data_IF_654281288973
#
_entry.id   IF_654281288973
#
_cell.length_a   1.000
_cell.length_b   1.000
_cell.length_c   1.000
_cell.angle_alpha   90.00
_cell.angle_beta   90.00
_cell.angle_gamma   90.00
#
_symmetry.space_group_name_H-M   'P 1'
#
loop_
_entity.id
_entity.type
_entity.pdbx_description
1 polymer ?
#
# COMPACT_ATOMS: atom_id res chain seq x y z
N UNK A 1 23.41 12.67 1.16
CA UNK A 1 22.01 13.14 0.04
C UNK A 1 22.05 12.74 -1.17
N UNK A 2 21.71 11.40 -1.32
CA UNK A 2 21.72 11.07 -2.07
C UNK A 2 20.77 11.61 -3.29
N UNK A 3 21.19 11.67 -4.58
CA UNK A 3 20.77 12.55 -5.57
C UNK A 3 19.98 11.34 -6.78
N UNK A 4 18.69 10.60 -6.01
CA UNK A 4 18.12 10.16 -6.81
C UNK A 4 16.61 10.13 -7.47
N UNK A 5 16.84 11.25 -8.26
CA UNK A 5 16.22 11.62 -8.99
C UNK A 5 16.28 11.23 -10.63
N UNK A 6 15.57 10.29 -11.20
CA UNK A 6 15.49 9.53 -12.24
C UNK A 6 16.02 10.49 -13.65
N UNK A 7 16.25 10.02 -14.31
CA UNK A 7 16.89 10.65 -15.57
C UNK A 7 15.40 10.99 -16.30
N UNK A 8 15.76 11.74 -17.56
CA UNK A 8 14.61 11.63 -18.30
C UNK A 8 13.99 10.79 -19.17
N UNK A 9 15.01 9.89 -19.65
CA UNK A 9 15.01 8.83 -20.26
C UNK A 9 13.88 7.91 -19.81
N UNK A 10 14.54 7.65 -18.27
CA UNK A 10 13.48 6.78 -17.28
C UNK A 10 12.70 7.29 -16.62
N UNK A 11 12.24 8.29 -16.60
CA UNK A 11 10.89 8.42 -16.50
C UNK A 11 9.93 8.77 -17.44
N UNK A 12 10.46 8.63 -19.25
CA UNK A 12 10.13 8.18 -20.18
C UNK A 12 9.77 6.70 -20.28
N UNK A 13 10.88 5.94 -19.83
CA UNK A 13 10.05 4.48 -19.86
C UNK A 13 9.55 4.28 -19.12
N UNK A 14 9.32 4.50 -17.48
CA UNK A 14 8.13 4.45 -16.74
C UNK A 14 6.76 4.92 -16.69
N UNK A 15 6.85 6.17 -17.65
CA UNK A 15 5.53 6.48 -18.33
C UNK A 15 4.76 5.68 -19.24
N UNK A 16 5.98 5.11 -19.96
CA UNK A 16 4.93 4.08 -21.29
C UNK A 16 5.13 2.65 -19.99
N UNK A 17 5.43 2.28 -19.34
CA UNK A 17 5.35 0.83 -18.62
C UNK A 17 3.67 1.52 -17.72
N UNK A 18 3.96 2.68 -17.20
CA UNK A 18 2.38 3.04 -16.64
C UNK A 18 1.20 3.17 -17.79
N UNK A 19 1.08 3.82 -18.57
CA UNK A 19 0.71 3.53 -19.88
C UNK A 19 -0.06 2.65 -20.41
N UNK A 20 0.60 1.61 -20.52
CA UNK A 20 0.49 0.27 -20.84
C UNK A 20 0.13 -0.72 -19.35
N UNK A 21 -0.05 -0.03 -18.39
CA UNK A 21 0.04 -1.43 -17.57
C UNK A 21 -1.41 -1.70 -17.41
N UNK A 22 -2.06 -3.00 -16.84
CA UNK A 22 -3.11 -3.73 -16.66
C UNK A 22 -4.17 -2.64 -15.85
N UNK A 23 -3.58 -2.10 -14.87
CA UNK A 23 -4.89 -0.87 -14.34
C UNK A 23 -5.11 0.27 -15.50
N UNK A 24 -4.11 0.42 -16.36
CA UNK A 24 -4.13 1.56 -17.41
C UNK A 24 -4.76 1.36 -18.51
N UNK A 25 -4.58 0.32 -19.40
CA UNK A 25 -5.12 -0.04 -20.93
C UNK A 25 -6.38 -0.01 -21.02
N UNK A 26 -7.26 -0.28 -19.74
CA UNK A 26 -9.12 -0.07 -19.84
C UNK A 26 -9.16 1.56 -20.22
N UNK A 27 -8.74 2.73 -19.75
CA UNK A 27 -8.91 3.69 -20.07
C UNK A 27 -8.46 4.01 -21.50
N UNK A 28 -7.58 3.88 -22.41
CA UNK A 28 -7.38 3.95 -23.43
C UNK A 28 -8.71 4.51 -24.84
N UNK A 29 -9.64 3.08 -24.54
CA UNK A 29 -10.55 2.74 -25.57
C UNK A 29 -11.34 4.04 -25.41
N UNK A 30 -11.64 4.31 -24.26
CA UNK A 30 -13.08 5.27 -23.43
C UNK A 30 -12.31 6.59 -23.55
N UNK A 31 -11.22 6.80 -24.18
CA UNK A 31 -10.43 8.20 -24.52
C UNK A 31 -10.93 8.29 -25.87
N UNK A 32 -10.54 7.62 -26.85
CA UNK A 32 -11.21 7.35 -28.36
C UNK A 32 -12.42 7.71 -28.42
N UNK A 33 -13.43 6.58 -27.52
CA UNK A 33 -14.60 7.03 -27.82
C UNK A 33 -15.41 7.88 -27.53
N UNK A 34 -15.09 9.01 -26.43
CA UNK A 34 -15.23 10.18 -25.83
C UNK A 34 -14.81 11.03 -26.84
N UNK A 35 -13.64 11.19 -27.75
CA UNK A 35 -13.24 11.61 -29.07
C UNK A 35 -14.52 11.44 -29.95
N UNK A 36 -14.49 10.69 -30.27
CA UNK A 36 -15.43 9.76 -31.48
C UNK A 36 -16.78 10.85 -31.28
N UNK A 37 -17.59 10.85 -29.62
CA UNK A 37 -18.50 11.22 -29.77
C UNK A 37 -18.93 12.73 -29.17
N UNK A 38 -17.70 13.33 -29.47
CA UNK A 38 -17.99 14.70 -29.07
C UNK A 38 -18.05 15.04 -27.66
N UNK A 39 -17.79 14.12 -26.48
CA UNK A 39 -18.25 14.78 -25.28
C UNK A 39 -17.13 16.01 -24.57
N UNK A 40 -17.22 17.19 -24.92
CA UNK A 40 -15.95 18.30 -24.26
C UNK A 40 -15.80 17.98 -22.69
N UNK A 41 -16.52 17.64 -21.71
CA UNK A 41 -16.83 17.82 -20.46
C UNK A 41 -15.97 16.34 -20.57
N UNK A 42 -16.13 15.04 -21.19
CA UNK A 42 -15.62 13.82 -20.46
C UNK A 42 -14.22 13.91 -21.17
N UNK A 43 -13.92 14.30 -22.31
CA UNK A 43 -12.41 14.81 -22.66
C UNK A 43 -11.96 15.51 -21.88
N UNK A 44 -12.00 16.92 -20.96
CA UNK A 44 -11.57 17.69 -20.05
C UNK A 44 -11.66 17.00 -19.16
N UNK A 45 -12.18 15.81 -18.35
CA UNK A 45 -11.90 15.61 -17.26
C UNK A 45 -10.50 14.02 -17.62
N UNK A 46 -10.70 13.44 -19.04
CA UNK A 46 -9.89 12.80 -18.93
C UNK A 46 -8.33 13.32 -19.34
N UNK A 47 -8.53 14.67 -20.01
CA UNK A 47 -7.42 15.44 -20.25
C UNK A 47 -6.59 15.77 -18.42
N UNK A 48 -7.58 15.86 -17.85
CA UNK A 48 -7.23 16.93 -16.64
C UNK A 48 -7.06 15.24 -15.75
N UNK A 49 -7.42 14.10 -16.05
CA UNK A 49 -7.16 12.74 -15.03
C UNK A 49 -5.17 12.42 -15.67
N UNK A 50 -5.15 12.10 -17.08
CA UNK A 50 -4.08 12.00 -17.89
C UNK A 50 -2.74 13.00 -16.75
N UNK A 51 -2.90 14.46 -17.56
CA UNK A 51 -2.18 15.51 -16.18
C UNK A 51 -2.21 15.02 -14.99
N UNK A 52 -2.93 14.83 -14.26
CA UNK A 52 -2.61 14.43 -12.91
C UNK A 52 -2.09 13.47 -12.79
N UNK A 53 -2.18 12.29 -13.52
CA UNK A 53 -1.31 10.99 -13.33
C UNK A 53 0.47 11.90 -13.92
N UNK A 54 0.18 12.19 -15.29
CA UNK A 54 1.67 12.60 -15.58
C UNK A 54 2.76 13.49 -13.88
N UNK A 55 1.63 14.25 -13.47
CA UNK A 55 1.85 15.25 -12.55
C UNK A 55 2.40 14.22 -11.40
N UNK A 56 1.49 13.38 -10.95
CA UNK A 56 1.81 12.21 -10.03
C UNK A 56 3.46 11.47 -10.42
N UNK A 57 3.44 10.91 -11.64
CA UNK A 57 4.71 10.68 -11.79
C UNK A 57 5.73 11.19 -11.60
N UNK A 58 5.52 12.52 -12.11
CA UNK A 58 6.83 13.33 -11.82
C UNK A 58 7.66 13.60 -10.41
N UNK A 59 5.93 13.70 -9.31
CA UNK A 59 6.47 14.43 -8.36
C UNK A 59 6.53 13.04 -7.22
N UNK A 60 6.33 11.41 -7.69
CA UNK A 60 6.75 10.44 -7.21
C UNK A 60 7.35 9.31 -7.92
N UNK A 61 8.29 10.38 -7.93
CA UNK A 61 9.92 9.83 -8.70
C UNK A 61 10.71 8.59 -8.06
N UNK A 62 9.89 7.99 -7.05
CA UNK A 62 10.00 6.62 -5.70
C UNK A 62 9.40 5.86 -5.69
N UNK A 63 7.78 5.61 -6.16
CA UNK A 63 6.83 4.68 -6.38
C UNK A 63 7.03 3.91 -7.42
N UNK A 64 6.24 2.55 -7.15
CA UNK A 64 6.14 1.91 -8.46
C UNK A 64 5.27 2.05 -8.61
N UNK A 65 4.89 1.41 -10.08
CA UNK A 65 3.24 1.48 -10.85
C UNK A 65 2.26 1.17 -10.16
N UNK A 66 1.90 -0.01 -9.61
CA UNK A 66 0.98 -0.32 -8.56
C UNK A 66 1.16 1.01 -7.65
N UNK A 67 1.81 1.46 -6.73
CA UNK A 67 1.96 3.08 -5.83
C UNK A 67 1.00 4.15 -6.68
N UNK A 68 1.88 4.55 -7.68
CA UNK A 68 1.58 5.42 -8.94
C UNK A 68 -0.32 5.46 -9.04
N UNK A 69 -0.70 4.28 -9.53
CA UNK A 69 -1.65 3.36 -10.00
C UNK A 69 -3.11 4.08 -8.75
N UNK A 70 -2.54 3.42 -7.51
CA UNK A 70 -2.98 3.57 -6.30
C UNK A 70 -3.44 5.03 -6.27
N UNK A 71 -2.99 5.93 -6.71
CA UNK A 71 -3.30 7.19 -6.56
C UNK A 71 -3.45 8.29 -7.72
N UNK A 72 -3.57 7.44 -8.60
CA UNK A 72 -4.16 7.91 -10.04
C UNK A 72 -5.39 7.55 -10.60
N UNK A 73 -5.93 6.07 -9.55
CA UNK A 73 -7.67 5.73 -9.85
C UNK A 73 -8.48 6.26 -9.41
N UNK A 74 -8.40 7.03 -8.40
CA UNK A 74 -9.84 8.02 -8.08
C UNK A 74 -10.06 8.99 -9.21
N UNK A 75 -9.30 9.73 -9.73
CA UNK A 75 -9.13 10.67 -10.95
C UNK A 75 -9.11 10.17 -12.62
N UNK A 76 -8.45 9.18 -12.81
CA UNK A 76 -8.81 8.04 -13.74
C UNK A 76 -10.63 7.41 -13.88
N UNK A 77 -10.47 6.89 -12.60
CA UNK A 77 -11.90 6.40 -12.36
C UNK A 77 -13.38 7.25 -12.58
N UNK A 78 -12.91 8.35 -12.16
CA UNK A 78 -14.25 9.54 -12.11
C UNK A 78 -14.44 9.84 -13.52
N UNK A 79 -13.11 10.15 -14.16
CA UNK A 79 -13.35 10.21 -15.41
C UNK A 79 -14.18 9.31 -17.09
N UNK A 80 -13.32 7.82 -16.62
CA UNK A 80 -14.44 6.56 -17.29
C UNK A 80 -15.42 6.54 -16.79
N UNK A 81 -16.12 6.95 -15.68
CA UNK A 81 -17.74 6.90 -15.42
C UNK A 81 -18.72 7.77 -16.08
N UNK A 82 -17.56 9.70 -16.06
CA UNK A 82 -18.39 9.95 -16.70
C UNK A 82 -18.55 9.89 -18.13
N UNK A 83 -17.28 9.31 -19.28
CA UNK A 83 -17.81 8.86 -20.34
C UNK A 83 -18.31 7.73 -20.57
N UNK A 84 -18.40 7.22 -19.94
CA UNK A 84 -19.58 5.57 -19.45
C UNK A 84 -20.49 5.93 -19.22
N UNK A 85 -21.64 7.33 -18.61
CA UNK A 85 -22.52 7.58 -18.03
C UNK A 85 -23.09 8.47 -19.94
N UNK A 86 -22.02 9.01 -20.56
CA UNK A 86 -22.28 10.07 -21.50
C UNK A 86 -22.66 9.37 -22.89
N UNK A 87 -21.31 8.06 -22.90
CA UNK A 87 -22.03 6.82 -24.06
C UNK A 87 -23.40 6.08 -23.90
N UNK A 88 -23.75 6.23 -22.71
CA UNK A 88 -24.79 5.38 -22.47
C UNK A 88 -25.90 6.28 -22.68
N UNK A 89 -25.93 7.34 -22.24
CA UNK A 89 -26.97 8.08 -22.76
C UNK A 89 -27.28 8.65 -23.95
N UNK A 90 -26.10 8.88 -25.25
CA UNK A 90 -26.41 8.70 -26.43
C UNK A 90 -26.85 7.48 -27.22
N UNK A 91 -26.16 6.28 -26.83
CA UNK A 91 -26.78 4.53 -26.75
C UNK A 91 -28.34 5.06 -26.82
N UNK A 92 -28.58 5.22 -25.71
CA UNK A 92 -30.19 5.71 -25.46
C UNK A 92 -30.67 6.09 -26.26
N UNK A 93 -30.58 7.27 -26.40
CA UNK A 93 -31.52 8.56 -27.36
C UNK A 93 -30.94 7.91 -28.85
N UNK A 94 -30.33 7.10 -29.05
CA UNK A 94 -29.97 6.15 -30.98
C UNK A 94 -31.34 5.10 -30.36
N UNK A 95 -31.14 4.69 -29.66
CA UNK A 95 -31.88 3.76 -29.47
C UNK A 95 -33.79 4.12 -29.61
N UNK A 96 -33.95 5.13 -28.32
CA UNK A 96 -34.97 5.92 -28.59
C UNK A 96 -35.57 5.86 -30.49
N UNK A 97 -34.81 6.55 -30.81
CA UNK A 97 -34.63 7.12 -32.36
C UNK A 97 -35.30 5.93 -33.04
N UNK A 98 -34.59 4.80 -32.70
CA UNK A 98 -34.77 3.70 -33.58
C UNK A 98 -35.85 2.84 -33.57
N UNK A 99 -36.96 3.25 -32.86
CA UNK A 99 -38.24 2.34 -32.60
C UNK A 99 -39.32 2.88 -33.91
N UNK A 100 -38.44 4.07 -34.35
CA UNK A 100 -39.46 3.94 -35.79
C UNK A 100 -39.20 2.82 -36.83
N UNK A 101 -38.38 1.89 -36.91
CA UNK A 101 -37.76 1.17 -37.83
C UNK A 101 -38.39 -0.80 -36.83
N UNK A 102 -39.23 -0.80 -35.79
CA UNK A 102 -39.20 -2.32 -35.58
C UNK A 102 -38.66 -2.91 -35.14
N UNK A 103 -37.04 -3.09 -34.74
CA UNK A 103 -36.33 -3.32 -33.81
C UNK A 103 -36.52 -3.22 -32.52
N UNK A 104 -36.84 -4.12 -31.45
CA UNK A 104 -37.40 -3.57 -30.33
C UNK A 104 -35.77 -3.01 -29.62
N UNK A 105 -35.60 -1.87 -28.84
CA UNK A 105 -34.94 -1.16 -28.38
C UNK A 105 -34.38 -1.90 -26.64
N UNK A 106 -35.51 -2.32 -26.27
CA UNK A 106 -34.93 -3.22 -25.50
C UNK A 106 -34.07 -4.55 -24.87
N UNK A 107 -33.85 -4.89 -26.25
CA UNK A 107 -32.49 -6.37 -26.43
C UNK A 107 -31.47 -5.70 -26.77
N UNK A 108 -31.06 -4.93 -27.16
CA UNK A 108 -29.76 -4.65 -28.31
C UNK A 108 -29.13 -3.75 -26.49
N UNK A 109 -29.38 -2.63 -25.96
CA UNK A 109 -29.67 -1.45 -24.84
C UNK A 109 -29.00 -2.44 -23.73
N UNK A 110 -30.54 -3.43 -23.35
CA UNK A 110 -30.31 -4.21 -22.38
C UNK A 110 -29.11 -4.77 -22.43
N UNK A 111 -28.38 -5.37 -23.04
CA UNK A 111 -27.08 -6.32 -23.41
C UNK A 111 -26.23 -5.50 -22.82
N UNK A 112 -26.15 -4.19 -23.87
CA UNK A 112 -24.91 -3.78 -23.28
C UNK A 112 -24.51 -2.78 -21.70
N UNK A 113 -25.58 -2.67 -21.41
CA UNK A 113 -25.94 -1.95 -19.64
C UNK A 113 -26.01 -3.38 -18.96
N UNK A 114 -26.18 -4.67 -19.36
CA UNK A 114 -26.22 -5.43 -18.22
C UNK A 114 -24.81 -6.30 -18.44
N UNK A 115 -23.49 -6.58 -19.39
CA UNK A 115 -22.53 -6.69 -19.93
C UNK A 115 -21.46 -6.00 -19.44
N UNK A 116 -21.99 -4.22 -19.08
CA UNK A 116 -21.31 -3.29 -18.40
C UNK A 116 -21.41 -3.40 -16.91
N UNK A 117 -22.55 -3.21 -16.48
CA UNK A 117 -22.65 -3.66 -15.24
C UNK A 117 -22.62 -5.29 -14.34
N UNK A 118 -22.30 -5.86 -15.19
CA UNK A 118 -21.65 -7.31 -14.79
C UNK A 118 -20.79 -7.60 -14.93
N UNK A 119 -20.15 -6.56 -15.76
CA UNK A 119 -18.41 -6.60 -15.68
C UNK A 119 -17.91 -5.90 -14.02
N UNK A 120 -18.17 -4.17 -14.04
CA UNK A 120 -18.11 -4.27 -12.65
C UNK A 120 -18.51 -4.40 -11.78
N UNK A 121 -19.63 -5.34 -11.63
CA UNK A 121 -20.18 -6.07 -10.47
C UNK A 121 -19.67 -7.66 -10.34
N UNK A 122 -19.18 -8.29 -11.57
CA UNK A 122 -18.17 -9.06 -11.67
C UNK A 122 -16.32 -8.61 -10.76
N UNK A 123 -15.86 -7.75 -11.44
CA UNK A 123 -14.78 -6.87 -10.60
C UNK A 123 -14.97 -6.31 -9.39
N UNK A 124 -16.22 -5.93 -8.83
CA UNK A 124 -16.33 -5.90 -7.47
C UNK A 124 -16.71 -7.05 -6.32
N UNK A 125 -17.47 -7.94 -7.07
CA UNK A 125 -17.67 -9.58 -6.90
C UNK A 125 -15.74 -10.19 -6.28
N UNK A 126 -15.01 -9.93 -7.33
CA UNK A 126 -13.54 -10.43 -6.91
C UNK A 126 -12.76 -9.47 -6.34
N UNK A 127 -13.37 -7.81 -5.90
CA UNK A 127 -12.75 -7.19 -5.18
C UNK A 127 -12.91 -7.09 -3.42
N UNK A 128 -14.08 -7.52 -3.43
CA UNK A 128 -15.09 -7.30 -2.17
C UNK A 128 -14.37 -7.95 -1.10
N UNK A 129 -13.66 -7.29 -0.55
CA UNK A 129 -12.95 -7.35 1.13
C UNK A 129 -14.05 -8.49 1.72
N UNK A 130 -15.27 -7.24 1.83
CA UNK A 130 -16.78 -8.53 2.34
C UNK A 130 -17.10 -9.90 2.37
N UNK A 131 -16.38 -10.14 0.99
CA UNK A 131 -17.11 -11.80 0.40
C UNK A 131 -15.83 -12.43 1.12
N UNK A 132 -14.14 -11.90 0.79
CA UNK A 132 -13.43 -12.54 1.37
C UNK A 132 -13.30 -12.67 2.69
N UNK A 133 -13.71 -12.09 3.94
CA UNK A 133 -14.28 -12.34 5.28
C UNK A 133 -15.35 -13.15 5.28
N UNK A 134 -16.61 -13.21 4.31
CA UNK A 134 -17.64 -13.94 4.33
C UNK A 134 -17.56 -15.31 4.42
N UNK A 135 -17.10 -15.63 3.18
CA UNK A 135 -16.80 -16.98 2.43
C UNK A 135 -15.91 -18.15 2.80
N UNK A 136 -14.53 -17.50 3.66
CA UNK A 136 -13.08 -17.95 3.98
C UNK A 136 -13.43 -18.19 5.57
N UNK A 137 -14.05 -17.46 6.24
CA UNK A 137 -13.94 -17.61 7.55
C UNK A 137 -12.80 -16.76 7.98
N UNK A 138 -11.85 -16.28 7.53
CA UNK A 138 -10.82 -15.49 7.56
C UNK A 138 -11.10 -14.24 8.10
N UNK A 139 -11.37 -14.12 9.75
CA UNK A 139 -11.19 -13.18 10.23
C UNK A 139 -10.00 -12.51 10.45
N UNK A 140 -10.18 -11.39 9.96
CA UNK A 140 -9.02 -10.80 10.15
C UNK A 140 -8.16 -10.63 10.93
N UNK A 141 -9.06 -10.15 12.32
CA UNK A 141 -9.06 -10.44 13.76
C UNK A 141 -8.94 -12.11 14.26
N UNK A 142 -8.04 -12.48 14.65
CA UNK A 142 -8.00 -13.89 15.47
C UNK A 142 -7.51 -13.41 16.77
N UNK A 143 -8.83 -13.31 17.50
CA UNK A 143 -8.61 -12.82 19.23
C UNK A 143 -7.69 -13.35 19.82
N UNK A 144 -7.09 -14.62 19.55
CA UNK A 144 -5.88 -15.28 19.85
C UNK A 144 -4.72 -14.27 19.98
N UNK A 145 -4.33 -13.72 18.02
CA UNK A 145 -3.65 -12.70 18.25
C UNK A 145 -3.55 -11.74 19.13
N UNK A 146 -4.86 -11.15 18.78
CA UNK A 146 -5.43 -9.63 19.77
C UNK A 146 -4.70 -9.90 21.00
N UNK A 147 -4.89 -11.44 22.23
CA UNK A 147 -4.38 -11.66 22.91
C UNK A 147 -2.90 -11.95 23.63
N UNK A 148 -2.19 -12.16 22.57
CA UNK A 148 -0.95 -11.64 22.09
C UNK A 148 0.14 -10.73 22.63
N UNK A 149 -0.69 -10.16 21.88
CA UNK A 149 -0.50 -8.52 22.24
C UNK A 149 -0.52 -7.95 23.12
N UNK A 150 -1.96 -8.07 23.54
CA UNK A 150 -2.03 -7.34 25.13
C UNK A 150 -0.95 -7.77 26.30
N UNK A 151 -0.36 -9.05 26.19
CA UNK A 151 -0.11 -9.42 27.02
C UNK A 151 1.21 -9.41 27.07
N UNK A 152 2.04 -9.05 25.65
CA UNK A 152 3.56 -8.37 25.36
C UNK A 152 3.62 -7.02 25.79
N UNK A 153 1.97 -6.22 25.89
CA UNK A 153 2.01 -4.86 25.85
C UNK A 153 1.92 -4.93 27.78
N UNK A 154 1.13 -5.82 28.21
CA UNK A 154 1.58 -5.99 29.45
C UNK A 154 2.76 -6.36 30.63
N UNK A 155 3.58 -7.18 29.81
CA UNK A 155 5.35 -6.93 30.28
C UNK A 155 5.76 -5.44 30.28
N UNK A 156 5.61 -5.21 29.65
CA UNK A 156 5.94 -3.52 29.95
C UNK A 156 5.46 -2.67 30.62
N UNK A 157 5.76 -1.91 31.87
CA UNK A 157 5.63 -0.89 32.24
C UNK A 157 4.21 0.07 31.86
N UNK A 158 3.11 0.14 32.38
CA UNK A 158 2.26 1.21 32.32
C UNK A 158 2.87 2.35 32.22
N UNK A 159 2.10 3.48 30.83
CA UNK A 159 2.76 5.03 30.68
C UNK A 159 4.44 4.59 30.25
N UNK A 160 4.87 3.96 29.84
CA UNK A 160 6.37 3.61 29.88
C UNK A 160 6.57 3.94 27.80
N UNK A 161 7.38 4.01 27.54
CA UNK A 161 7.73 4.24 26.24
C UNK A 161 8.28 3.30 25.12
N UNK A 162 7.75 3.00 24.35
CA UNK A 162 8.68 1.50 23.71
C UNK A 162 8.50 1.64 22.09
N UNK A 163 9.85 1.17 21.82
CA UNK A 163 9.77 1.36 19.91
C UNK A 163 8.59 -0.25 19.31
N UNK A 164 8.37 -0.14 18.34
CA UNK A 164 7.90 -1.58 17.68
C UNK A 164 8.32 -1.69 16.81
N UNK A 165 8.67 -3.29 16.00
CA UNK A 165 8.86 -3.09 14.80
C UNK A 165 7.93 -4.76 14.99
N UNK A 166 6.61 -4.34 14.44
CA UNK A 166 5.57 -5.67 14.53
C UNK A 166 4.63 -5.86 13.30
N UNK A 167 3.85 -7.30 12.57
CA UNK A 167 3.09 -6.92 11.90
C UNK A 167 1.84 -6.24 12.37
N UNK A 168 1.30 -5.75 13.25
CA UNK A 168 0.04 -5.53 14.03
C UNK A 168 0.41 -4.20 14.80
N UNK A 169 0.80 -3.40 14.66
CA UNK A 169 0.78 -2.27 15.52
C UNK A 169 -0.39 -1.72 16.38
N UNK A 170 -1.48 -2.43 15.27
CA UNK A 170 -2.99 -1.65 15.62
C UNK A 170 -3.46 -2.38 17.26
N UNK A 171 -2.93 -3.29 16.96
CA UNK A 171 -3.48 -4.29 18.60
C UNK A 171 -2.50 -3.77 19.94
N UNK A 172 -1.79 -2.54 19.97
CA UNK A 172 -1.18 -2.27 20.88
C UNK A 172 -2.64 -0.57 21.49
N UNK A 173 -2.51 -1.31 22.89
CA UNK A 173 -3.56 -0.02 23.29
C UNK A 173 -2.38 1.32 23.30
N UNK A 174 -2.42 2.20 22.42
CA UNK A 174 -1.44 4.00 22.70
C UNK A 174 -2.15 4.57 23.27
N UNK A 175 -2.91 3.96 24.26
CA UNK A 175 -3.13 5.08 25.67
C UNK A 175 -2.58 4.77 26.98
N UNK A 176 -2.65 3.52 26.99
CA UNK A 176 -1.61 2.55 28.20
C UNK A 176 0.01 2.88 28.17
N UNK A 177 0.48 3.05 26.71
CA UNK A 177 1.94 3.18 26.92
C UNK A 177 2.50 3.89 25.25
N UNK A 178 3.05 4.57 25.18
CA UNK A 178 3.84 5.60 24.37
C UNK A 178 4.72 4.65 23.31
N UNK A 179 3.84 4.34 22.27
CA UNK A 179 3.96 3.36 21.27
C UNK A 179 4.97 4.00 19.95
N UNK A 180 6.32 3.73 20.03
CA UNK A 180 7.08 3.82 18.63
C UNK A 180 6.70 2.79 17.50
N UNK A 181 5.80 3.22 16.53
CA UNK A 181 5.99 2.34 15.58
C UNK A 181 7.25 2.66 14.41
N UNK A 182 7.99 1.15 14.17
CA UNK A 182 9.16 1.52 13.07
C UNK A 182 8.30 0.52 11.67
N UNK A 183 7.99 1.46 11.23
CA UNK A 183 7.34 0.87 9.99
C UNK A 183 8.56 0.72 8.73
N UNK A 184 9.05 2.06 8.90
CA UNK A 184 10.39 2.17 7.79
C UNK A 184 11.35 2.89 8.11
N UNK A 185 12.57 1.98 8.41
CA UNK A 185 13.26 2.73 9.38
C UNK A 185 13.99 3.79 8.41
N UNK A 186 14.53 4.77 8.71
CA UNK A 186 15.57 5.93 8.31
C UNK A 186 14.48 6.47 7.69
N UNK A 187 13.39 6.28 7.01
CA UNK A 187 12.51 7.10 6.75
C UNK A 187 11.34 8.00 7.93
N UNK A 188 11.27 7.24 8.95
CA UNK A 188 10.21 7.87 10.04
C UNK A 188 10.63 7.29 11.89
N UNK A 189 12.29 7.48 11.28
CA UNK A 189 13.13 7.30 12.64
C UNK A 189 12.42 8.75 13.52
N UNK A 190 12.83 8.54 14.68
CA UNK A 190 12.95 9.90 15.63
C UNK A 190 14.14 10.34 15.25
N UNK A 191 14.38 11.96 15.38
CA UNK A 191 15.48 12.80 15.47
C UNK A 191 16.26 12.52 16.49
N UNK A 192 17.53 12.21 16.12
CA UNK A 192 18.61 13.14 15.10
C UNK A 192 18.55 12.35 13.67
N UNK A 193 17.66 10.72 13.95
CA UNK A 193 17.76 9.60 13.44
C UNK A 193 18.36 8.80 13.71
N UNK A 194 18.06 6.69 13.20
CA UNK A 194 18.43 6.16 13.96
C UNK A 194 20.23 5.62 13.15
N UNK A 195 21.09 5.34 13.69
CA UNK A 195 22.48 5.11 14.01
C UNK A 195 22.84 3.79 13.00
N UNK A 196 22.51 3.81 11.73
CA UNK A 196 22.38 2.65 10.73
C UNK A 196 24.15 2.41 10.92
N UNK A 197 24.48 1.07 10.63
CA UNK A 197 25.41 0.65 10.68
C UNK A 197 26.66 1.04 11.98
N UNK A 198 26.26 1.62 12.68
CA UNK A 198 27.05 1.61 14.14
C UNK A 198 27.18 0.20 14.84
N UNK A 199 26.07 -0.33 14.71
CA UNK A 199 25.93 -2.02 15.61
C UNK A 199 25.18 -1.78 16.88
N UNK A 200 24.84 -2.78 17.48
CA UNK A 200 23.62 -2.81 18.22
C UNK A 200 24.01 -1.73 19.49
N UNK A 201 25.18 -1.67 19.78
CA UNK A 201 25.29 -0.11 21.34
C UNK A 201 25.12 0.88 20.89
N UNK A 202 25.62 1.25 19.86
CA UNK A 202 25.05 2.83 19.20
C UNK A 202 23.71 3.27 18.85
N UNK A 203 22.87 1.69 18.53
CA UNK A 203 21.60 1.47 18.58
C UNK A 203 20.96 1.78 20.09
N UNK A 204 21.48 1.25 20.61
CA UNK A 204 21.13 1.31 22.16
C UNK A 204 20.93 2.81 23.17
N UNK A 205 22.20 3.23 22.43
CA UNK A 205 22.29 4.66 23.02
C UNK A 205 21.56 5.38 22.54
N UNK A 206 21.56 5.30 20.87
CA UNK A 206 20.38 6.37 20.83
C UNK A 206 18.90 6.00 21.47
N UNK A 207 18.38 4.65 21.37
CA UNK A 207 17.10 4.69 22.20
C UNK A 207 16.75 5.05 23.05
N UNK A 208 17.93 4.71 24.18
CA UNK A 208 18.34 5.56 25.49
C UNK A 208 18.03 7.21 25.65
N UNK A 209 18.47 7.76 24.61
CA UNK A 209 18.98 9.45 24.36
C UNK A 209 17.43 9.75 23.96
N UNK A 210 16.74 8.98 23.90
CA UNK A 210 15.30 9.31 23.51
C UNK A 210 14.70 8.66 24.29
N UNK A 211 14.61 8.64 25.82
CA UNK A 211 14.18 7.89 26.72
C UNK A 211 13.17 6.31 26.55
N UNK A 212 13.93 6.14 25.22
CA UNK A 212 12.71 4.75 24.94
C UNK A 212 13.75 3.60 25.77
N UNK A 213 13.42 2.38 26.82
CA UNK A 213 13.73 1.68 27.19
C UNK A 213 13.73 0.20 26.61
N UNK A 214 12.16 -0.06 26.12
CA UNK A 214 11.78 -0.96 25.83
C UNK A 214 11.12 -1.23 24.54
N UNK A 215 11.86 -2.44 23.92
CA UNK A 215 12.14 -2.85 22.17
C UNK A 215 10.47 -3.96 22.53
N UNK A 216 10.00 -3.94 21.53
CA UNK A 216 9.27 -4.88 20.91
C UNK A 216 9.14 -5.29 19.47
N UNK A 217 9.35 -6.28 19.07
CA UNK A 217 9.62 -6.93 18.03
C UNK A 217 8.88 -8.33 17.55
N UNK A 218 8.18 -8.51 16.42
CA UNK A 218 7.81 -9.89 15.92
C UNK A 218 9.39 -10.65 15.28
N UNK A 219 9.25 -11.91 15.70
CA UNK A 219 10.81 -12.58 15.25
C UNK A 219 11.08 -12.69 13.55
N UNK A 220 12.13 -12.19 13.22
CA UNK A 220 12.11 -12.18 11.85
C UNK A 220 12.32 -13.36 10.97
N UNK A 221 12.44 -14.35 11.68
CA UNK A 221 12.11 -15.67 10.98
C UNK A 221 11.03 -15.99 10.85
N UNK A 222 10.18 -15.52 11.27
CA UNK A 222 8.56 -15.80 11.41
C UNK A 222 8.09 -15.35 9.92
N UNK A 223 7.35 -16.35 8.86
CA UNK A 223 7.22 -16.25 7.24
C UNK A 223 5.56 -15.64 7.62
N UNK A 224 5.39 -14.63 8.43
CA UNK A 224 4.04 -14.28 8.46
C UNK A 224 3.80 -13.07 7.62
N UNK A 225 3.42 -12.90 6.54
CA UNK A 225 2.25 -10.95 6.02
C UNK A 225 2.60 -10.04 5.37
N UNK A 226 3.65 -9.87 7.50
CA UNK A 226 4.19 -8.24 6.52
C UNK A 226 5.58 -8.05 6.35
N UNK A 227 5.72 -6.98 5.21
CA UNK A 227 7.52 -7.11 4.45
C UNK A 227 8.42 -6.77 5.18
N UNK A 228 7.87 -5.69 6.72
CA UNK A 228 8.68 -5.24 6.88
C UNK A 228 9.03 -5.83 7.81
N UNK A 229 8.95 -7.11 8.57
CA UNK A 229 9.03 -8.09 9.82
C UNK A 229 9.64 -9.56 9.48
N UNK A 230 10.18 -9.37 7.99
CA UNK A 230 10.87 -10.51 7.53
C UNK A 230 12.07 -10.74 7.11
N UNK A 231 13.03 -11.48 7.95
CA UNK A 231 14.44 -10.86 7.31
C UNK A 231 14.57 -11.65 6.20
N UNK A 232 14.28 -12.77 5.64
CA UNK A 232 15.06 -13.24 4.27
C UNK A 232 14.09 -12.64 3.00
N UNK A 233 12.97 -11.80 3.52
CA UNK A 233 12.20 -11.22 2.92
C UNK A 233 13.24 -9.96 1.73
N UNK A 234 13.40 -9.13 3.35
CA UNK A 234 14.61 -8.14 2.74
C UNK A 234 16.14 -8.62 2.06
N UNK A 235 16.32 -9.78 2.59
CA UNK A 235 17.73 -10.20 1.47
C UNK A 235 17.39 -9.99 0.42
N UNK A 236 16.02 -10.31 0.16
CA UNK A 236 15.53 -11.12 -1.76
C UNK A 236 15.60 -9.49 -2.09
N UNK A 237 15.54 -8.90 -1.71
CA UNK A 237 15.28 -7.22 -2.17
C UNK A 237 16.50 -6.59 -2.92
N UNK A 238 17.63 -6.76 -2.03
CA UNK A 238 19.13 -6.27 -2.77
C UNK A 238 18.99 -6.64 -4.75
N UNK A 239 18.66 -7.45 -4.96
CA UNK A 239 17.92 -7.68 -6.49
C UNK A 239 16.88 -7.66 -7.07
N UNK A 240 16.10 -6.71 -6.56
CA UNK A 240 14.67 -6.23 -6.50
C UNK A 240 15.03 -5.14 -7.47
N UNK A 241 14.34 -5.24 -8.67
CA UNK A 241 14.18 -4.56 -10.06
C UNK A 241 13.38 -3.13 -9.49
N UNK A 242 12.50 -3.27 -8.37
CA UNK A 242 12.35 -2.04 -7.94
C UNK A 242 13.07 -1.29 -6.92
N UNK A 243 13.19 -0.46 -7.07
CA UNK A 243 14.60 0.97 -6.60
C UNK A 243 14.43 1.55 -5.08
N UNK A 244 13.29 1.13 -4.27
CA UNK A 244 12.68 1.88 -2.98
C UNK A 244 12.83 0.30 -2.52
N UNK A 245 12.59 -0.51 -2.98
CA UNK A 245 12.88 -2.12 -2.24
C UNK A 245 14.80 -1.99 -1.95
N UNK A 246 15.41 -1.56 -2.81
CA UNK A 246 16.83 -2.19 -3.40
C UNK A 246 17.30 -1.02 -1.96
N UNK A 247 16.96 0.43 -2.30
CA UNK A 247 17.43 1.48 -1.11
C UNK A 247 17.19 0.78 0.35
N UNK A 248 15.65 0.66 0.39
CA UNK A 248 15.81 0.44 1.63
C UNK A 248 16.16 -0.83 2.65
N UNK A 249 16.31 -1.69 2.00
CA UNK A 249 16.86 -3.25 2.36
C UNK A 249 17.99 -3.27 3.26
N UNK A 250 19.28 -2.56 3.23
CA UNK A 250 20.26 -2.43 3.80
C UNK A 250 20.06 -1.68 4.86
N UNK A 251 18.94 -0.86 5.39
CA UNK A 251 18.54 -0.21 6.35
C UNK A 251 17.64 -1.09 7.50
N UNK A 252 16.68 -1.79 6.45
CA UNK A 252 15.57 -2.70 7.47
C UNK A 252 17.08 -4.12 7.90
N UNK A 253 17.84 -4.35 7.27
CA UNK A 253 18.54 -5.94 7.65
C UNK A 253 19.47 -4.90 8.72
N UNK A 254 20.04 -3.61 9.11
CA UNK A 254 20.83 -3.47 9.75
C UNK A 254 20.35 -3.39 11.18
N UNK A 255 18.82 -2.91 11.20
CA UNK A 255 17.86 -2.51 12.39
C UNK A 255 17.60 -3.79 12.90
N UNK A 256 17.60 -4.82 11.75
CA UNK A 256 16.75 -6.27 12.30
C UNK A 256 18.05 -6.84 13.06
N UNK A 257 19.29 -7.03 12.69
CA UNK A 257 20.26 -7.48 13.13
C UNK A 257 20.52 -6.96 14.38
N UNK A 258 20.68 -5.41 14.71
CA UNK A 258 20.92 -4.61 16.00
C UNK A 258 20.08 -5.10 16.72
N UNK A 259 18.62 -4.93 16.52
CA UNK A 259 17.65 -5.37 17.57
C UNK A 259 17.33 -6.80 17.90
N UNK A 260 18.16 -7.77 17.05
CA UNK A 260 18.35 -9.54 17.44
C UNK A 260 19.34 -9.43 18.48
N UNK A 261 20.81 -8.58 17.89
CA UNK A 261 21.41 -8.78 18.78
C UNK A 261 21.39 -8.13 20.28
N UNK A 262 20.86 -7.37 20.54
CA UNK A 262 20.24 -6.62 21.81
C UNK A 262 19.32 -7.74 22.49
N UNK A 263 18.21 -8.15 21.96
CA UNK A 263 17.20 -9.46 22.47
C UNK A 263 18.41 -10.37 22.94
N UNK A 264 19.56 -10.60 22.63
CA UNK A 264 19.89 -11.81 23.04
C UNK A 264 21.17 -10.97 24.13
N UNK A 265 21.60 -9.76 24.66
CA UNK A 265 21.95 -9.27 25.39
C UNK A 265 21.43 -8.79 26.65
N UNK A 266 20.06 -8.55 26.32
CA UNK A 266 19.22 -7.41 27.33
C UNK A 266 18.47 -8.10 28.18
N UNK A 267 17.60 -7.79 29.24
CA UNK A 267 16.63 -8.46 29.78
C UNK A 267 15.48 -8.88 28.81
N UNK A 268 15.28 -9.82 29.02
CA UNK A 268 14.33 -10.12 27.92
C UNK A 268 12.52 -9.77 28.78
N UNK A 269 11.90 -9.57 28.72
CA UNK A 269 10.47 -9.51 29.11
C UNK A 269 9.52 -10.70 28.83
N UNK A 270 9.35 -10.74 27.58
CA UNK A 270 8.23 -11.35 26.65
C UNK A 270 9.03 -12.03 25.54
N UNK A 271 8.54 -13.38 26.07
CA UNK A 271 9.00 -14.21 24.29
C UNK A 271 7.84 -15.46 24.33
N UNK A 272 7.16 -15.28 23.19
CA UNK A 272 5.99 -15.70 22.96
C UNK A 272 5.33 -15.90 21.95
N UNK A 273 4.54 -16.21 21.21
CA UNK A 273 3.41 -16.09 19.63
C UNK A 273 4.69 -15.45 18.58
N UNK A 274 5.83 -15.93 18.57
CA UNK A 274 6.69 -15.19 17.57
C UNK A 274 6.76 -13.64 17.99
N UNK A 275 6.82 -13.32 19.21
CA UNK A 275 6.64 -11.92 19.97
C UNK A 275 7.35 -11.94 20.53
N UNK A 276 8.57 -10.88 20.55
CA UNK A 276 9.53 -10.59 21.49
C UNK A 276 9.28 -8.86 22.59
N UNK A 277 9.88 -9.04 23.50
CA UNK A 277 10.12 -7.44 24.27
C UNK A 277 10.88 -7.95 25.17
N UNK A 278 12.13 -6.81 25.27
CA UNK A 278 13.28 -6.41 26.10
C UNK A 278 13.18 -5.10 26.76
N UNK A 279 14.15 -5.12 27.98
CA UNK A 279 14.26 -3.84 28.77
C UNK A 279 15.93 -3.58 28.48
N UNK A 280 15.89 -2.53 27.59
CA UNK A 280 17.69 -1.68 27.72
C UNK A 280 17.71 -1.19 28.65
N UNK A 281 18.80 -1.58 29.25
CA UNK A 281 19.88 -0.79 30.42
C UNK A 281 21.08 0.10 30.30
#
# INVERSE_FOLDING_TARGET
MFDASFSVAEHLGFFIDFLTSTEMVFFIPLLFAARLLKYPAALALYAAAVVGSLVLLFIFSYADIPGIARYAHPFTSAAFICALAALLSDLRKKFDDTEKEGISPAQGGGIIFVVIVASLALFSILEDVTHLQANWGLTLDKSERRAAYAELQESIPEGASFLTMVDRPFYFDFTRNDVLGIDTPGTVSPAPGMPFYKGPEALKSYLLSLSIRYVAFRDFDNPIDCISGVYNRWVGKKTSSDRWFSMQEKYYLDVMDNIQALAVSQKRLYDSNGLTAFEIR
#
